data_IF_163608783703
#
_entry.id   IF_163608783703
#
_cell.length_a   1.000
_cell.length_b   1.000
_cell.length_c   1.000
_cell.angle_alpha   90.00
_cell.angle_beta   90.00
_cell.angle_gamma   90.00
#
_symmetry.space_group_name_H-M   'P 1'
#
loop_
_entity.id
_entity.type
_entity.pdbx_description
1 polymer ?
#
# COMPACT_ATOMS: atom_id res chain seq x y z
N UNK A 1 -5.00 -7.53 -12.55
CA UNK A 1 -3.36 -7.34 -12.99
C UNK A 1 -2.81 -6.23 -12.95
N UNK A 2 -1.75 -5.63 -12.48
CA UNK A 2 -1.58 -4.47 -12.49
C UNK A 2 -0.20 -4.19 -13.23
N UNK A 3 0.44 -5.13 -13.91
CA UNK A 3 1.41 -4.72 -14.91
C UNK A 3 2.85 -4.59 -14.10
N UNK A 4 3.08 -4.98 -12.83
CA UNK A 4 3.83 -4.93 -12.05
C UNK A 4 4.53 -6.04 -11.63
N UNK A 5 4.47 -7.08 -12.58
CA UNK A 5 4.82 -8.55 -12.24
C UNK A 5 6.02 -8.98 -11.62
N UNK A 6 7.41 -7.62 -11.73
CA UNK A 6 8.57 -7.84 -11.16
C UNK A 6 8.55 -7.63 -9.42
N UNK A 7 7.57 -6.77 -9.46
CA UNK A 7 7.45 -6.21 -8.28
C UNK A 7 6.52 -6.94 -7.17
N UNK A 8 6.09 -7.66 -7.89
CA UNK A 8 4.90 -8.89 -6.77
C UNK A 8 6.19 -9.10 -5.54
N UNK A 9 4.85 -9.24 -4.39
CA UNK A 9 3.82 -9.11 -4.16
C UNK A 9 3.52 -7.69 -3.96
N UNK A 10 1.88 -7.29 -4.87
CA UNK A 10 1.82 -5.36 -4.68
C UNK A 10 0.91 -5.48 -4.50
N UNK A 11 -0.01 -4.62 -3.47
CA UNK A 11 -1.09 -3.92 -3.08
C UNK A 11 -1.08 -2.41 -3.17
N UNK A 12 -2.19 -1.72 -3.99
CA UNK A 12 -2.61 -0.52 -4.22
C UNK A 12 -3.98 0.28 -3.23
N UNK A 13 -3.41 1.01 -2.95
CA UNK A 13 -4.28 1.70 -1.89
C UNK A 13 -4.45 2.92 -2.70
N UNK A 14 -5.29 3.51 -3.02
CA UNK A 14 -5.82 5.26 -3.56
C UNK A 14 -5.16 5.52 -4.41
N UNK A 15 -4.41 4.59 -5.44
CA UNK A 15 -3.47 5.19 -6.31
C UNK A 15 -2.31 4.88 -5.85
N UNK A 16 -1.91 4.82 -4.73
CA UNK A 16 -0.23 4.15 -4.13
C UNK A 16 -0.22 2.78 -4.54
N UNK A 17 1.26 2.37 -4.90
CA UNK A 17 1.36 1.18 -4.92
C UNK A 17 3.04 0.68 -3.87
N UNK A 18 2.17 -0.25 -3.30
CA UNK A 18 3.04 -0.77 -1.96
C UNK A 18 3.67 -2.38 -2.67
N UNK A 19 4.88 -2.23 -3.42
CA UNK A 19 5.42 -3.51 -3.39
C UNK A 19 6.51 -4.16 -2.48
N UNK A 20 6.98 -5.43 -3.05
CA UNK A 20 7.22 -6.12 -1.99
C UNK A 20 6.99 -6.50 -0.18
N UNK A 21 5.62 -6.54 -1.15
CA UNK A 21 4.64 -6.69 0.56
C UNK A 21 4.58 -8.09 0.58
N UNK A 22 4.46 -8.25 2.45
CA UNK A 22 4.46 -9.52 3.08
C UNK A 22 3.49 -9.57 3.74
N UNK A 23 2.86 -10.80 4.39
CA UNK A 23 1.19 -10.86 4.50
C UNK A 23 1.55 -9.91 6.67
N UNK A 24 2.33 -10.19 6.74
CA UNK A 24 3.04 -8.78 8.08
C UNK A 24 2.86 -7.39 7.69
N UNK A 25 3.01 -6.99 6.83
CA UNK A 25 2.74 -5.34 6.20
C UNK A 25 1.36 -5.29 5.81
N UNK A 26 1.10 -6.06 5.18
CA UNK A 26 -0.64 -6.41 5.02
C UNK A 26 -1.45 -6.10 5.92
N UNK A 27 -1.05 -6.72 7.16
CA UNK A 27 -2.03 -6.92 8.08
C UNK A 27 -1.97 -5.17 8.72
N UNK A 28 -0.60 -4.58 9.13
CA UNK A 28 -0.48 -3.35 9.37
C UNK A 28 -0.95 -2.38 8.95
N UNK A 29 -0.99 -2.61 7.44
CA UNK A 29 -1.80 -1.48 6.67
C UNK A 29 -2.90 -1.59 6.42
N UNK A 30 -3.85 -2.55 6.61
CA UNK A 30 -5.03 -3.17 6.82
C UNK A 30 -5.58 -2.04 8.27
N UNK A 31 -5.18 -2.37 9.44
CA UNK A 31 -4.86 -1.91 10.89
C UNK A 31 -4.96 -0.19 10.64
N UNK A 32 -3.78 0.05 10.17
CA UNK A 32 -3.87 1.56 9.73
C UNK A 32 -4.20 2.08 9.18
N UNK A 33 -4.92 1.59 7.91
CA UNK A 33 -6.40 2.41 7.35
C UNK A 33 -7.20 2.43 7.85
N UNK A 34 -7.54 1.16 8.28
CA UNK A 34 -8.98 0.88 9.43
C UNK A 34 -9.19 2.46 10.69
N UNK A 35 -7.92 2.65 11.56
CA UNK A 35 -7.80 3.35 12.55
C UNK A 35 -7.35 5.04 11.81
N UNK A 36 -7.36 4.91 10.50
CA UNK A 36 -7.14 6.75 10.04
C UNK A 36 -8.49 6.99 9.59
N UNK A 37 -9.26 6.47 10.36
CA UNK A 37 -10.43 7.34 9.74
C UNK A 37 -10.86 9.02 10.27
N UNK A 38 -9.86 9.64 10.78
CA UNK A 38 -9.88 10.87 11.43
C UNK A 38 -9.39 11.86 10.68
N UNK A 39 -8.04 11.55 10.19
CA UNK A 39 -7.11 13.29 9.47
C UNK A 39 -6.09 12.53 8.46
N UNK A 40 -6.24 12.78 7.17
CA UNK A 40 -6.23 13.25 5.73
C UNK A 40 -4.47 13.41 5.68
N UNK A 41 -3.91 12.77 4.59
CA UNK A 41 -2.36 13.27 3.71
C UNK A 41 -1.40 12.62 3.48
N UNK A 42 -1.05 12.32 2.33
CA UNK A 42 -0.12 12.48 1.52
C UNK A 42 1.55 11.28 1.92
N UNK A 43 2.02 10.54 0.72
CA UNK A 43 3.13 10.42 0.64
C UNK A 43 3.48 9.85 -1.16
N UNK A 44 3.90 11.18 -1.63
CA UNK A 44 4.01 10.38 -3.31
C UNK A 44 5.63 10.56 -3.07
N UNK A 45 6.40 8.97 -3.67
CA UNK A 45 7.67 8.48 -3.66
C UNK A 45 7.85 8.20 -5.26
N UNK A 46 8.11 8.98 -5.92
CA UNK A 46 9.66 8.96 -7.10
C UNK A 46 10.07 7.25 -7.20
N UNK A 47 9.88 6.43 -8.57
CA UNK A 47 10.36 6.78 -9.56
C UNK A 47 10.63 6.05 -10.93
#
# INVERSE_FOLDING_TARGET
CLGACALGPIVTENGSYHNYMTPGKLRKLIETLSSQKTEDNQDVKAQ
#
